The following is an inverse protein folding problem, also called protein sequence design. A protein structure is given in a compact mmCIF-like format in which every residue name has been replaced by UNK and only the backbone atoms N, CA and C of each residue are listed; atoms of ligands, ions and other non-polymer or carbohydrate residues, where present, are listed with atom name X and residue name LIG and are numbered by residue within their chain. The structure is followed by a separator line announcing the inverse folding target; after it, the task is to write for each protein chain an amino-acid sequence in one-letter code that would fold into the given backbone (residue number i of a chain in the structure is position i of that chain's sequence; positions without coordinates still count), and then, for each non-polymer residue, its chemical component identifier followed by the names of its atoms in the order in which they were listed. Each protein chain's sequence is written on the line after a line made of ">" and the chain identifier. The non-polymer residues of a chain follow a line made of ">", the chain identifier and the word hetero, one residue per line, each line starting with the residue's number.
data_IF_874449211013
#
_entry.id   IF_874449211013
#
_cell.length_a   1.000
_cell.length_b   1.000
_cell.length_c   1.000
_cell.angle_alpha   90.00
_cell.angle_beta   90.00
_cell.angle_gamma   90.00
#
_symmetry.space_group_name_H-M   'P 1'
#
loop_
_entity.id
_entity.type
_entity.pdbx_description
1 polymer ?
#
# COMPACT_ATOMS: atom_id res chain seq x y z
N UNK A 1 -16.42 5.64 18.38
CA UNK A 1 -16.37 4.52 17.11
C UNK A 1 -16.24 4.81 15.56
N UNK A 2 -16.55 6.02 15.17
CA UNK A 2 -16.57 6.67 13.65
C UNK A 2 -15.20 7.14 13.26
N UNK A 3 -14.64 7.32 14.13
CA UNK A 3 -13.15 8.69 13.90
C UNK A 3 -12.13 7.15 13.54
N UNK A 4 -11.95 6.18 14.81
CA UNK A 4 -11.20 5.22 13.97
C UNK A 4 -11.23 4.40 12.86
N UNK A 5 -12.36 4.27 12.14
CA UNK A 5 -12.70 4.02 10.75
C UNK A 5 -11.90 4.21 9.82
N UNK A 6 -12.14 5.94 9.94
CA UNK A 6 -11.52 6.61 8.98
C UNK A 6 -10.14 6.65 8.89
N UNK A 7 -9.62 6.72 10.01
CA UNK A 7 -8.04 6.85 10.36
C UNK A 7 -7.26 5.36 9.35
N UNK A 8 -8.07 4.61 9.32
CA UNK A 8 -7.79 3.21 9.05
C UNK A 8 -8.04 2.92 7.55
N UNK A 9 -9.68 3.86 6.75
CA UNK A 9 -9.11 4.11 5.42
C UNK A 9 -8.23 5.11 5.18
N UNK A 10 -7.56 6.02 5.85
CA UNK A 10 -6.66 7.36 5.69
C UNK A 10 -5.10 6.66 5.32
N UNK A 11 -5.25 5.44 6.41
CA UNK A 11 -3.89 5.24 6.00
C UNK A 11 -3.51 4.01 4.47
N UNK A 12 -4.47 3.28 4.15
CA UNK A 12 -4.46 2.82 3.20
C UNK A 12 -4.40 3.62 1.87
N UNK A 13 -5.06 4.73 2.13
CA UNK A 13 -5.34 5.74 1.10
C UNK A 13 -3.80 6.63 1.03
N UNK A 14 -3.23 6.83 1.69
CA UNK A 14 -2.16 7.31 1.77
C UNK A 14 -1.06 6.70 1.30
N UNK A 15 -0.81 5.23 1.66
CA UNK A 15 0.06 3.96 0.74
C UNK A 15 -0.81 4.44 -0.89
N UNK A 16 -1.96 3.72 -1.26
CA UNK A 16 -2.49 4.08 -2.22
C UNK A 16 -2.21 5.58 -2.94
N UNK A 17 -2.37 6.58 -2.35
CA UNK A 17 -2.22 7.85 -2.86
C UNK A 17 -0.59 8.64 -2.97
N UNK A 18 0.07 7.91 -2.09
CA UNK A 18 1.54 8.12 -2.26
C UNK A 18 2.20 7.22 -3.65
N UNK A 19 1.30 6.10 -3.86
CA UNK A 19 2.23 5.17 -4.72
C UNK A 19 1.24 5.87 -6.18
N UNK A 20 -0.16 6.33 -5.91
CA UNK A 20 -0.49 6.68 -7.77
C UNK A 20 0.16 7.94 -7.57
N UNK A 21 0.53 9.27 -6.69
CA UNK A 21 1.00 10.23 -7.64
C UNK A 21 2.67 9.86 -8.05
N UNK A 22 3.18 8.99 -7.82
CA UNK A 22 4.47 8.41 -8.59
C UNK A 22 4.03 8.36 -9.86
N UNK A 23 2.74 7.74 -9.76
CA UNK A 23 2.25 6.94 -11.38
C UNK A 23 1.81 7.96 -12.05
N UNK A 24 0.83 8.94 -11.52
CA UNK A 24 0.83 10.10 -12.24
C UNK A 24 1.72 11.24 -12.50
N UNK A 25 2.69 11.44 -11.78
CA UNK A 25 3.82 12.50 -11.99
C UNK A 25 4.96 12.07 -13.19
N UNK A 26 4.93 10.19 -13.13
CA UNK A 26 5.85 9.77 -14.39
C UNK A 26 4.42 9.40 -16.05
N UNK A 27 3.24 9.37 -15.81
CA UNK A 27 1.92 9.71 -16.68
C UNK A 27 2.06 10.96 -17.35
N UNK A 28 2.16 12.69 -16.38
CA UNK A 28 2.23 13.33 -16.73
C UNK A 28 2.86 13.93 -17.49
N UNK A 29 4.36 13.64 -17.07
CA UNK A 29 5.77 13.49 -17.90
C UNK A 29 6.02 12.46 -19.45
N UNK A 30 5.06 11.77 -19.05
CA UNK A 30 4.91 10.82 -20.44
C UNK A 30 3.95 11.75 -21.27
N UNK A 31 2.66 12.01 -20.74
CA UNK A 31 2.08 13.11 -21.69
C UNK A 31 2.49 14.60 -22.12
N UNK A 32 3.25 14.90 -21.26
CA UNK A 32 4.08 16.19 -21.50
C UNK A 32 5.16 16.32 -22.78
N UNK A 33 5.62 14.91 -22.68
CA UNK A 33 6.71 14.45 -24.17
C UNK A 33 5.92 14.51 -25.24
N UNK A 34 4.66 13.72 -25.18
CA UNK A 34 4.00 13.74 -26.57
C UNK A 34 3.33 14.94 -26.45
N UNK A 35 2.87 15.69 -25.89
CA UNK A 35 2.47 16.97 -25.90
C UNK A 35 3.41 18.06 -26.90
N UNK A 36 4.60 18.00 -26.84
CA UNK A 36 6.09 18.27 -27.09
C UNK A 36 5.99 18.14 -28.72
N UNK A 37 5.96 16.93 -28.98
CA UNK A 37 5.98 15.83 -29.86
C UNK A 37 4.92 16.72 -31.57
N UNK A 38 4.41 17.06 -30.96
CA UNK A 38 2.76 17.67 -31.73
C UNK A 38 3.03 19.17 -32.32
N UNK A 39 4.19 19.99 -31.87
CA UNK A 39 4.07 20.98 -32.37
C UNK A 39 4.78 21.33 -33.53
N UNK A 40 5.31 20.46 -34.58
CA UNK A 40 6.05 20.53 -35.95
C UNK A 40 5.08 20.45 -36.35
N UNK A 41 4.70 20.92 -38.13
CA UNK A 41 4.05 20.84 -38.81
C UNK A 41 4.21 19.80 -40.02
N UNK A 42 3.34 19.09 -40.45
CA UNK A 42 3.75 18.65 -41.83
C UNK A 42 4.81 17.04 -41.44
N UNK A 43 3.46 16.15 -42.13
CA UNK A 43 3.76 15.01 -42.98
C UNK A 43 2.47 13.94 -43.14
N UNK A 44 1.95 14.01 -43.99
CA UNK A 44 0.72 12.52 -43.77
C UNK A 44 1.88 11.53 -44.99
N UNK A 45 2.14 10.62 -44.02
CA UNK A 45 0.82 9.19 -44.31
C UNK A 45 0.16 8.06 -44.03
N UNK A 46 -0.85 7.65 -43.86
CA UNK A 46 -1.49 6.80 -44.04
C UNK A 46 -1.38 4.97 -43.35
N UNK A 47 -1.56 4.82 -42.22
CA UNK A 47 -2.19 3.41 -42.39
C UNK A 47 -1.00 3.08 -41.17
N UNK A 48 -1.06 2.26 -40.44
CA UNK A 48 -1.69 1.35 -39.94
C UNK A 48 -1.80 1.37 -38.39
N UNK A 49 -2.52 0.55 -37.79
CA UNK A 49 -3.91 0.06 -36.35
C UNK A 49 -2.89 -0.44 -35.66
N UNK A 50 -2.45 0.27 -34.68
CA UNK A 50 -2.55 -0.61 -33.34
C UNK A 50 -3.23 0.79 -32.29
N UNK A 51 -4.67 0.57 -32.06
CA UNK A 51 -5.09 1.05 -31.32
C UNK A 51 -4.81 0.30 -30.11
N UNK A 52 -4.27 0.92 -29.01
CA UNK A 52 -3.97 0.37 -28.12
C UNK A 52 -5.77 0.87 -27.03
N UNK A 53 -6.58 -0.02 -26.91
CA UNK A 53 -7.60 0.21 -26.33
C UNK A 53 -7.57 0.27 -25.42
N UNK A 54 -8.11 1.78 -24.39
CA UNK A 54 -7.88 1.64 -23.13
C UNK A 54 -9.43 1.18 -23.06
N UNK A 55 -9.90 -0.21 -22.71
CA UNK A 55 -10.95 -0.54 -22.09
C UNK A 55 -11.90 -0.03 -21.21
N UNK A 56 -12.95 0.30 -20.74
CA UNK A 56 -13.51 0.48 -19.59
C UNK A 56 -13.48 -0.97 -18.68
N UNK A 57 -13.55 -1.74 -19.00
CA UNK A 57 -13.83 -3.17 -18.67
C UNK A 57 -12.35 -3.52 -17.28
N UNK A 58 -11.92 -3.25 -17.78
CA UNK A 58 -9.98 -3.62 -17.42
C UNK A 58 -9.96 -2.65 -15.90
N UNK A 59 -10.73 -1.40 -15.83
CA UNK A 59 -10.74 -0.79 -15.17
C UNK A 59 -11.84 -1.12 -13.56
N UNK A 60 -12.57 -1.67 -14.10
CA UNK A 60 -13.75 -2.40 -13.24
C UNK A 60 -12.96 -3.69 -12.61
N UNK A 61 -12.28 -4.54 -13.32
CA UNK A 61 -12.04 -6.16 -13.00
C UNK A 61 -10.34 -5.59 -11.61
N UNK A 62 -9.78 -4.06 -11.86
CA UNK A 62 -8.70 -3.92 -11.25
C UNK A 62 -9.51 -3.64 -10.13
N UNK A 63 -10.21 -2.58 -10.01
CA UNK A 63 -10.92 -2.36 -8.96
C UNK A 63 -11.70 -3.07 -8.07
N UNK A 64 -12.18 -4.37 -8.81
CA UNK A 64 -12.53 -5.70 -7.81
C UNK A 64 -11.45 -6.46 -7.31
N UNK A 65 -10.52 -6.37 -7.83
CA UNK A 65 -9.50 -7.23 -7.07
C UNK A 65 -8.59 -6.15 -6.06
N UNK A 66 -8.63 -5.16 -6.53
CA UNK A 66 -8.26 -4.38 -5.39
C UNK A 66 -9.22 -4.10 -4.17
N UNK A 67 -10.32 -4.23 -4.35
CA UNK A 67 -11.62 -4.31 -2.93
C UNK A 67 -10.69 -5.66 -2.14
N UNK A 68 -11.07 -6.89 -2.69
CA UNK A 68 -11.23 -8.31 -2.56
C UNK A 68 -10.01 -8.48 -1.59
N UNK A 69 -8.75 -7.75 -2.53
CA UNK A 69 -7.56 -7.64 -1.77
C UNK A 69 -7.34 -6.92 -0.14
N UNK A 70 -7.78 -6.02 -0.54
CA UNK A 70 -8.07 -5.29 0.99
C UNK A 70 -9.19 -5.57 2.25
N UNK A 71 -9.33 -5.98 1.04
CA UNK A 71 -11.13 -6.77 2.17
C UNK A 71 -10.35 -8.29 3.21
N UNK A 72 -9.29 -8.99 2.86
CA UNK A 72 -9.02 -9.80 2.75
C UNK A 72 -8.02 -9.34 3.66
N UNK A 73 -6.97 -8.57 3.58
CA UNK A 73 -5.90 -8.13 4.22
C UNK A 73 -6.74 -7.47 5.60
N UNK A 74 -7.35 -6.56 5.53
CA UNK A 74 -7.94 -6.08 6.86
C UNK A 74 -8.61 -7.07 7.98
N UNK A 75 -8.85 -8.32 7.65
CA UNK A 75 -9.65 -9.20 8.06
C UNK A 75 -8.15 -10.18 8.64
N UNK A 76 -7.55 -10.55 8.08
CA UNK A 76 -6.14 -12.00 8.14
C UNK A 76 -4.93 -10.56 9.29
N UNK A 77 -4.94 -9.63 8.57
CA UNK A 77 -3.22 -8.66 8.62
C UNK A 77 -2.65 -8.84 9.96
N UNK A 78 -3.70 -9.10 11.20
CA UNK A 78 -2.97 -9.60 12.43
C UNK A 78 -2.64 -11.40 12.55
N UNK A 79 -2.84 -12.20 11.69
CA UNK A 79 -2.46 -13.37 11.77
C UNK A 79 -1.44 -13.61 11.45
N UNK A 80 -0.27 -13.98 12.42
CA UNK A 80 1.17 -13.98 12.38
C UNK A 80 1.43 -15.43 10.99
N UNK A 81 0.71 -15.99 10.78
CA UNK A 81 0.67 -17.22 9.97
C UNK A 81 -0.32 -17.18 8.53
N UNK A 82 -0.55 -15.63 8.23
CA UNK A 82 -0.99 -14.98 6.96
C UNK A 82 0.33 -15.71 5.98
N UNK A 83 -0.15 -16.45 5.10
CA UNK A 83 1.21 -16.21 3.55
C UNK A 83 0.09 -16.18 2.75
N UNK A 84 1.51 -15.76 1.53
CA UNK A 84 1.06 -15.51 0.28
C UNK A 84 0.19 -16.07 -0.47
N UNK A 85 0.01 -17.93 -0.42
CA UNK A 85 -0.31 -18.40 -1.00
C UNK A 85 -1.95 -18.65 -0.23
N UNK A 86 -2.02 -18.37 0.80
CA UNK A 86 -3.56 -18.01 1.53
C UNK A 86 -4.35 -17.15 0.83
N UNK A 87 -3.91 -15.61 0.75
CA UNK A 87 -4.12 -14.41 -0.27
C UNK A 87 -4.30 -14.89 -1.74
N UNK A 88 -3.55 -15.89 -2.53
CA UNK A 88 -3.49 -16.02 -3.68
C UNK A 88 -4.79 -17.25 -4.16
N UNK A 89 -4.82 -17.79 -3.15
CA UNK A 89 -6.08 -18.89 -3.04
C UNK A 89 -7.71 -17.86 -3.12
N UNK A 90 -7.46 -17.57 -1.85
CA UNK A 90 -8.94 -16.29 -1.66
C UNK A 90 -8.66 -15.12 -3.05
N UNK A 91 -8.07 -15.25 -3.46
CA UNK A 91 -8.34 -14.53 -5.07
C UNK A 91 -8.31 -15.07 -5.64
N UNK A 92 -8.64 -16.28 -6.12
CA UNK A 92 -8.94 -17.50 -6.88
C UNK A 92 -8.08 -17.19 -7.95
N UNK A 93 -6.27 -16.89 -7.53
CA UNK A 93 -5.23 -17.07 -8.61
C UNK A 93 -4.11 -17.98 -7.87
N UNK A 94 -2.93 -17.96 -8.97
CA UNK A 94 -1.42 -18.77 -8.51
C UNK A 94 -0.83 -17.69 -7.99
N UNK A 95 -0.21 -18.36 -7.24
CA UNK A 95 1.10 -17.57 -6.59
C UNK A 95 1.94 -16.46 -7.38
N UNK A 96 1.91 -16.90 -8.62
CA UNK A 96 2.60 -16.30 -10.02
C UNK A 96 2.10 -15.15 -10.07
N UNK A 97 0.78 -15.72 -10.84
CA UNK A 97 -0.39 -14.79 -11.54
C UNK A 97 -0.29 -13.23 -10.13
N UNK A 98 -0.55 -13.76 -8.84
CA UNK A 98 -0.93 -12.58 -7.57
C UNK A 98 0.36 -12.03 -7.76
N UNK A 99 1.78 -12.45 -7.56
CA UNK A 99 2.76 -11.61 -8.12
C UNK A 99 2.59 -10.25 -9.15
N UNK A 100 2.68 -11.34 -10.10
CA UNK A 100 2.64 -10.69 -11.36
C UNK A 100 1.31 -9.25 -11.72
N UNK A 101 0.50 -9.71 -11.16
CA UNK A 101 -0.66 -8.44 -10.74
C UNK A 101 -0.55 -7.38 -9.49
N UNK A 102 0.39 -7.76 -8.66
CA UNK A 102 0.67 -6.95 -7.78
C UNK A 102 1.55 -6.32 -8.12
N UNK A 103 2.95 -6.47 -9.15
CA UNK A 103 3.98 -5.83 -9.61
C UNK A 103 3.36 -4.54 -10.32
N UNK A 104 2.03 -5.57 -11.51
CA UNK A 104 1.25 -4.65 -12.47
C UNK A 104 0.43 -3.34 -11.72
N UNK A 105 0.01 -3.53 -10.49
CA UNK A 105 -1.28 -2.50 -10.25
C UNK A 105 -0.45 -1.95 -9.26
N UNK A 106 0.41 -2.24 -8.33
CA UNK A 106 1.07 -1.79 -6.78
C UNK A 106 2.49 -1.33 -7.18
N UNK A 107 3.28 -1.80 -7.77
CA UNK A 107 5.02 -2.26 -8.11
C UNK A 107 5.41 -2.33 -6.81
N UNK A 108 4.78 -3.69 -6.68
CA UNK A 108 5.60 -4.54 -5.60
C UNK A 108 4.83 -5.50 -5.35
N UNK A 109 5.67 -6.68 -3.91
CA UNK A 109 5.60 -7.54 -3.81
C UNK A 109 4.50 -8.27 -3.04
N UNK A 110 3.63 -9.43 -3.26
CA UNK A 110 2.43 -9.86 -2.19
C UNK A 110 3.10 -9.63 -0.45
N UNK A 111 4.55 -9.79 -0.64
CA UNK A 111 5.03 -10.14 0.83
C UNK A 111 5.68 -8.34 1.42
N UNK A 112 5.86 -7.75 0.49
CA UNK A 112 6.19 -6.33 0.84
C UNK A 112 4.52 -5.66 1.41
N UNK A 113 3.70 -5.87 0.28
CA UNK A 113 2.29 -5.06 0.49
C UNK A 113 1.88 -5.45 2.17
N UNK A 114 1.89 -6.85 2.31
CA UNK A 114 1.30 -7.35 3.41
C UNK A 114 2.47 -6.60 4.58
N UNK A 115 3.75 -6.39 4.64
CA UNK A 115 4.39 -5.98 5.81
C UNK A 115 4.13 -4.33 5.63
N UNK A 116 3.95 -3.51 4.60
CA UNK A 116 3.53 -2.51 4.83
C UNK A 116 2.60 -2.31 5.47
N UNK A 117 1.10 -2.71 5.43
CA UNK A 117 -0.38 -2.79 6.00
C UNK A 117 0.38 -3.45 7.22
N UNK A 118 1.00 -4.28 7.75
CA UNK A 118 1.18 -4.44 8.93
C UNK A 118 1.73 -3.49 9.84
N UNK A 119 2.67 -3.11 9.01
CA UNK A 119 3.55 -1.57 9.98
C UNK A 119 2.33 -0.38 9.98
N UNK A 120 1.21 -0.34 8.64
CA UNK A 120 0.20 0.63 8.93
C UNK A 120 -0.44 0.43 10.44
N UNK A 121 -0.69 -0.67 10.47
CA UNK A 121 -1.47 -1.25 11.89
C UNK A 121 -0.20 -1.23 12.72
N UNK A 122 0.45 -1.17 12.96
CA UNK A 122 1.27 -1.03 14.55
C UNK A 122 1.72 0.42 14.33
N UNK A 123 1.60 1.66 13.61
CA UNK A 123 1.32 2.82 13.99
C UNK A 123 0.42 3.06 14.75
N UNK A 124 -1.03 2.64 14.20
CA UNK A 124 -2.26 2.72 14.92
C UNK A 124 -2.46 2.33 16.17
N UNK A 125 -1.53 1.31 16.22
CA UNK A 125 -1.64 0.72 17.86
C UNK A 125 -0.67 2.00 18.61
N UNK A 126 0.57 2.33 18.29
CA UNK A 126 1.23 3.36 18.93
C UNK A 126 0.77 4.60 18.90
N UNK A 127 -0.47 5.56 18.04
CA UNK A 127 -1.01 6.27 18.49
C UNK A 127 -2.36 6.20 19.02
N UNK A 128 -2.87 5.23 19.38
CA UNK A 128 -4.22 5.03 20.18
C UNK A 128 -3.72 5.05 21.59
N UNK A 129 -2.95 5.43 21.98
CA UNK A 129 -2.39 5.95 23.68
C UNK A 129 -2.56 4.54 24.41
N UNK A 130 -2.00 3.08 23.79
CA UNK A 130 -1.99 2.14 24.40
C UNK A 130 -0.48 1.53 25.24
N UNK A 131 -0.97 1.35 26.57
CA UNK A 131 0.18 1.05 27.14
C UNK A 131 0.98 0.12 26.78
N UNK A 132 0.59 -0.59 25.19
CA UNK A 132 1.70 -1.77 24.72
C UNK A 132 2.78 -1.47 24.49
N UNK A 133 3.69 -2.50 24.64
CA UNK A 133 5.24 -2.71 24.84
C UNK A 133 5.63 -2.78 22.96
N UNK A 134 6.55 -2.82 22.97
CA UNK A 134 7.08 -2.62 21.41
C UNK A 134 6.83 -4.52 20.96
N UNK A 135 6.91 -5.32 21.64
CA UNK A 135 7.16 -6.92 21.49
C UNK A 135 5.18 -7.03 20.76
N UNK A 136 4.62 -6.55 21.90
CA UNK A 136 2.84 -6.84 21.94
C UNK A 136 2.16 -6.53 21.09
N UNK A 137 2.86 -4.56 20.13
CA UNK A 137 2.54 -4.01 19.27
C UNK A 137 3.24 -5.12 17.82
N UNK A 138 4.41 -5.77 17.82
CA UNK A 138 4.72 -6.48 17.01
C UNK A 138 3.80 -7.68 16.77
N UNK A 139 3.47 -8.37 18.20
CA UNK A 139 2.49 -9.81 17.24
C UNK A 139 0.92 -9.14 17.19
N UNK A 140 0.27 -8.25 17.77
CA UNK A 140 -0.86 -7.66 17.42
C UNK A 140 -0.91 -6.91 16.29
N UNK A 141 0.27 -6.68 15.61
CA UNK A 141 0.34 -6.37 14.14
C UNK A 141 0.51 -7.32 13.14
N UNK A 142 0.71 -8.58 13.62
CA UNK A 142 0.99 -9.75 12.80
C UNK A 142 2.27 -10.38 12.72
N UNK A 143 3.35 -9.49 13.01
CA UNK A 143 4.96 -10.29 13.30
C UNK A 143 5.23 -11.20 14.54
N UNK A 144 5.57 -12.36 13.90
CA UNK A 144 5.88 -13.36 14.77
C UNK A 144 7.15 -13.27 15.53
N UNK A 145 7.78 -12.21 15.01
CA UNK A 145 9.27 -12.20 15.30
C UNK A 145 9.43 -10.37 15.68
N UNK A 146 9.43 -9.85 16.80
CA UNK A 146 9.40 -8.69 17.40
C UNK A 146 10.86 -7.83 16.84
N UNK A 147 11.93 -8.55 16.63
CA UNK A 147 13.43 -8.08 15.84
C UNK A 147 13.28 -7.85 14.22
N UNK A 148 12.44 -8.63 14.14
CA UNK A 148 12.24 -8.78 12.54
C UNK A 148 11.69 -7.43 12.29
N UNK A 149 10.45 -7.12 12.92
CA UNK A 149 8.98 -6.54 13.18
C UNK A 149 10.12 -4.91 13.45
N UNK A 150 10.97 -4.68 13.93
CA UNK A 150 11.98 -3.35 14.48
C UNK A 150 12.57 -3.11 13.18
N UNK A 151 12.86 -4.09 12.20
CA UNK A 151 14.14 -3.66 11.16
C UNK A 151 12.79 -3.53 10.04
N UNK A 152 11.83 -4.15 9.89
CA UNK A 152 10.76 -3.24 8.55
C UNK A 152 10.12 -2.30 8.90
N UNK A 153 10.20 -1.82 10.45
CA UNK A 153 9.08 -0.55 10.59
C UNK A 153 10.35 0.38 10.25
N UNK A 154 12.05 0.21 10.77
CA UNK A 154 12.79 1.13 10.41
C UNK A 154 12.82 1.24 8.82
N UNK A 155 12.76 0.71 8.42
CA UNK A 155 12.59 0.37 6.62
C UNK A 155 12.05 1.12 6.23
N UNK A 156 10.55 0.72 6.65
CA UNK A 156 9.62 1.36 6.36
C UNK A 156 9.22 3.18 6.61
N UNK A 157 9.48 3.52 8.00
CA UNK A 157 9.21 4.37 8.44
C UNK A 157 10.41 5.73 8.48
N UNK A 158 11.77 4.84 8.50
CA UNK A 158 12.97 5.64 8.55
C UNK A 158 13.16 5.62 10.36
N UNK A 159 12.53 5.54 11.27
CA UNK A 159 12.83 5.12 12.66
C UNK A 159 12.80 3.97 13.15
N UNK A 160 13.56 3.65 13.90
CA UNK A 160 13.08 2.40 15.04
C UNK A 160 11.95 2.97 15.84
N UNK A 161 11.25 1.79 15.94
CA UNK A 161 9.80 2.00 16.83
C UNK A 161 9.66 2.38 18.33
N UNK A 162 11.43 1.72 18.92
CA UNK A 162 11.04 2.60 20.27
C UNK A 162 11.19 4.40 19.98
N UNK A 163 12.09 4.59 18.81
CA UNK A 163 11.68 6.07 18.62
C UNK A 163 10.70 6.73 18.56
N UNK A 164 9.58 6.32 17.53
CA UNK A 164 8.56 6.94 17.06
C UNK A 164 7.63 6.42 18.32
N UNK A 165 7.44 5.62 18.74
CA UNK A 165 6.47 5.65 20.51
C UNK A 165 7.34 6.36 21.36
N UNK A 166 8.16 6.94 21.59
CA UNK A 166 8.60 8.35 22.17
C UNK A 166 8.43 9.39 22.32
N UNK A 167 8.49 9.67 20.53
CA UNK A 167 7.88 10.86 19.83
C UNK A 167 6.38 10.97 20.19
N UNK A 168 5.16 9.75 19.94
CA UNK A 168 4.16 10.02 19.99
C UNK A 168 3.53 10.25 21.57
N UNK A 169 4.66 9.64 22.38
CA UNK A 169 3.43 9.61 24.09
C UNK A 169 4.22 11.27 24.86
N UNK A 170 5.47 11.85 24.28
CA UNK A 170 5.64 13.19 23.94
C UNK A 170 4.89 14.02 23.19
N UNK A 171 4.16 14.22 22.13
CA UNK A 171 3.33 14.75 21.45
C UNK A 171 2.06 15.04 22.34
N UNK A 172 1.04 13.87 23.15
CA UNK A 172 0.25 13.36 23.73
C UNK A 172 0.77 14.31 25.25
N UNK A 173 1.65 13.90 25.99
CA UNK A 173 1.69 14.89 26.57
C UNK A 173 1.49 16.24 26.69
N UNK A 174 2.17 16.70 25.66
CA UNK A 174 2.27 18.39 25.91
C UNK A 174 0.97 18.82 24.82
N UNK A 175 0.30 17.78 24.53
CA UNK A 175 -1.46 18.40 24.13
C UNK A 175 -2.30 18.23 25.49
N UNK A 176 -2.15 17.71 26.40
CA UNK A 176 -2.57 17.79 27.26
C UNK A 176 -2.11 19.05 28.85
N UNK A 177 -1.59 19.84 28.32
CA UNK A 177 -1.10 21.31 29.37
C UNK A 177 -1.34 21.91 28.36
#
# INVERSE_FOLDING_TARGET
>A
MAILFLLSIAGGWWLIDHYAQKQTLKAMEKLRALQQEVSAPDVIPTSDSNQSSFSPETTDKNDAFSRKLLAYLDAHIGDTDLKVEDLALHLGMSRKQLLQKMKTLFNCTPIDFIIANRITRSLQYMQSNNEMNIAEIAYCSGFNDPRYFSRCFKKHTGKSPSEYLSEVKRKATKAQT
#
